data_IF_793177049116
#
_entry.id   IF_793177049116
#
_cell.length_a   1.000
_cell.length_b   1.000
_cell.length_c   1.000
_cell.angle_alpha   90.00
_cell.angle_beta   90.00
_cell.angle_gamma   90.00
#
_symmetry.space_group_name_H-M   'P 1'
#
loop_
_entity.id
_entity.type
_entity.pdbx_description
1 polymer ?
#
# COMPACT_ATOMS: atom_id res chain seq x y z
N UNK A 1 21.03 -19.31 24.42
CA UNK A 1 22.32 -18.43 23.67
C UNK A 1 21.25 -17.38 23.13
N UNK A 2 21.15 -16.51 24.08
CA UNK A 2 20.22 -15.24 23.76
C UNK A 2 20.81 -14.51 22.26
N UNK A 3 19.67 -14.54 20.83
CA UNK A 3 19.77 -13.35 20.61
C UNK A 3 20.60 -11.93 20.52
N UNK A 4 21.34 -11.13 20.18
CA UNK A 4 21.88 -10.28 20.96
C UNK A 4 21.38 -9.18 20.00
N UNK A 5 20.48 -8.19 20.72
CA UNK A 5 19.88 -6.89 19.76
C UNK A 5 20.59 -6.40 19.44
N UNK A 6 20.43 -6.49 17.76
CA UNK A 6 21.32 -5.62 16.53
C UNK A 6 20.36 -4.51 16.34
N UNK A 7 19.42 -3.91 16.73
CA UNK A 7 18.97 -2.02 16.88
C UNK A 7 17.57 -2.51 16.62
N UNK A 8 16.72 -1.69 16.56
CA UNK A 8 15.66 -1.56 16.08
C UNK A 8 15.30 -1.60 14.81
N UNK A 9 16.17 -1.10 13.85
CA UNK A 9 16.30 -1.42 12.71
C UNK A 9 16.60 -3.15 12.11
N UNK A 10 17.12 -3.16 12.90
CA UNK A 10 17.23 -5.24 12.35
C UNK A 10 16.08 -5.64 13.04
N UNK A 11 15.29 -5.24 14.36
CA UNK A 11 14.32 -6.31 14.54
C UNK A 11 13.07 -5.77 13.39
N UNK A 12 13.15 -4.68 12.87
CA UNK A 12 12.05 -4.38 11.79
C UNK A 12 12.26 -5.24 10.76
N UNK A 13 13.40 -5.55 10.33
CA UNK A 13 13.74 -6.41 9.24
C UNK A 13 13.45 -7.75 9.26
N UNK A 14 13.78 -8.62 10.84
CA UNK A 14 13.25 -9.88 10.72
C UNK A 14 11.95 -9.77 11.18
N UNK A 15 11.19 -9.04 11.90
CA UNK A 15 9.45 -9.06 11.55
C UNK A 15 9.24 -8.94 9.88
N UNK A 16 9.62 -8.27 9.12
CA UNK A 16 9.40 -8.47 7.61
C UNK A 16 9.91 -9.83 7.16
N UNK A 17 10.76 -10.24 7.44
CA UNK A 17 10.96 -11.78 7.38
C UNK A 17 10.33 -13.19 7.63
N UNK A 18 9.58 -12.59 8.61
CA UNK A 18 8.69 -13.56 9.16
C UNK A 18 7.20 -13.07 8.65
N UNK A 19 6.82 -12.24 8.75
CA UNK A 19 6.09 -11.99 7.39
C UNK A 19 5.63 -12.52 6.35
N UNK A 20 6.49 -12.46 5.29
CA UNK A 20 7.03 -13.35 4.32
C UNK A 20 7.00 -14.39 4.00
N UNK A 21 7.29 -15.01 5.20
CA UNK A 21 7.87 -16.62 5.76
C UNK A 21 6.36 -16.70 5.50
N UNK A 22 4.87 -16.67 6.05
CA UNK A 22 4.11 -16.52 6.23
C UNK A 22 3.03 -16.53 5.41
N UNK A 23 3.64 -15.36 4.32
CA UNK A 23 2.40 -14.97 3.29
C UNK A 23 3.05 -15.16 1.79
N UNK A 24 3.42 -16.14 1.29
CA UNK A 24 3.56 -16.45 0.00
C UNK A 24 4.07 -15.85 -1.14
N UNK A 25 2.33 -14.91 -1.22
CA UNK A 25 2.18 -13.07 -1.74
C UNK A 25 2.75 -12.34 -1.68
N UNK A 26 3.30 -12.45 -0.57
CA UNK A 26 4.13 -10.98 0.37
C UNK A 26 5.29 -11.08 0.03
N UNK A 27 6.33 -12.60 -0.62
CA UNK A 27 7.92 -12.81 -0.58
C UNK A 27 8.35 -11.58 -1.49
N UNK A 28 9.58 -11.23 -0.60
CA UNK A 28 10.25 -10.51 -1.02
C UNK A 28 9.41 -8.69 -1.52
N UNK A 29 8.67 -8.55 -1.39
CA UNK A 29 7.80 -7.22 -1.35
C UNK A 29 8.52 -6.24 -0.19
N UNK A 30 8.21 -6.34 1.31
CA UNK A 30 8.32 -5.50 2.16
C UNK A 30 10.17 -5.56 2.15
N UNK A 31 10.57 -3.58 1.61
CA UNK A 31 11.34 -3.42 1.64
C UNK A 31 12.40 -3.31 2.93
N UNK A 32 13.90 -3.87 3.18
CA UNK A 32 14.59 -3.78 4.31
C UNK A 32 14.75 -2.39 4.51
N UNK A 33 15.18 -1.77 6.05
CA UNK A 33 15.32 -0.98 6.40
C UNK A 33 16.56 -0.32 6.97
N UNK A 34 17.07 -1.76 7.66
CA UNK A 34 18.26 -1.85 7.80
C UNK A 34 19.07 -0.54 7.48
N UNK A 35 19.78 -1.35 5.44
CA UNK A 35 20.62 -0.74 5.00
C UNK A 35 20.24 0.97 4.31
N UNK A 36 19.43 1.93 5.39
CA UNK A 36 18.90 3.14 5.36
C UNK A 36 20.18 4.14 6.18
N UNK A 37 20.33 3.34 7.09
CA UNK A 37 21.06 3.72 8.06
C UNK A 37 20.33 4.86 9.34
N UNK A 38 18.92 4.89 9.21
CA UNK A 38 18.27 5.24 10.23
C UNK A 38 18.72 5.18 11.67
N UNK A 39 19.04 6.05 12.67
CA UNK A 39 19.04 6.27 14.01
C UNK A 39 17.75 5.38 14.53
N UNK A 40 18.51 4.93 15.59
CA UNK A 40 17.34 3.54 16.59
C UNK A 40 16.07 4.45 17.53
N UNK A 41 17.15 5.63 17.75
CA UNK A 41 16.08 6.72 18.48
C UNK A 41 14.94 7.51 17.71
N UNK A 42 15.37 7.55 16.00
CA UNK A 42 14.39 7.98 15.52
C UNK A 42 13.05 6.63 14.72
N UNK A 43 13.78 5.98 15.09
CA UNK A 43 12.51 4.46 14.48
C UNK A 43 11.96 4.39 15.29
N UNK A 44 12.23 4.26 16.69
CA UNK A 44 11.41 4.03 18.37
C UNK A 44 10.23 5.32 18.22
N UNK A 45 11.06 6.44 18.41
CA UNK A 45 9.91 7.74 17.97
C UNK A 45 8.75 7.47 16.85
N UNK A 46 9.26 6.54 15.74
CA UNK A 46 7.97 6.44 14.82
C UNK A 46 6.89 5.91 15.30
N UNK A 47 7.83 4.33 15.38
CA UNK A 47 6.90 3.47 15.98
C UNK A 47 6.01 3.77 17.33
N UNK A 48 6.33 4.63 18.11
CA UNK A 48 5.65 5.65 19.47
C UNK A 48 4.66 5.77 18.55
N UNK A 49 5.05 7.02 17.63
CA UNK A 49 4.13 7.87 16.82
C UNK A 49 2.68 7.27 16.59
N UNK A 50 3.06 6.07 15.84
CA UNK A 50 2.11 5.20 15.57
C UNK A 50 1.13 4.34 16.67
N UNK A 51 2.16 3.89 17.15
CA UNK A 51 1.37 2.99 18.96
C UNK A 51 0.23 4.13 19.21
N UNK A 52 0.75 5.29 19.53
CA UNK A 52 -0.43 6.28 20.35
C UNK A 52 -1.54 6.53 19.63
N UNK A 53 -1.36 6.37 18.68
CA UNK A 53 -2.74 6.29 17.34
C UNK A 53 -3.98 5.27 17.67
N UNK A 54 -5.10 5.55 18.08
CA UNK A 54 -5.96 4.42 18.47
C UNK A 54 -6.55 4.17 16.98
N UNK A 55 -6.22 3.44 16.15
CA UNK A 55 -6.82 2.72 15.20
C UNK A 55 -8.49 1.93 14.89
N UNK A 56 -8.41 1.43 15.72
CA UNK A 56 -9.54 0.95 16.07
C UNK A 56 -10.83 1.65 16.65
N UNK A 57 -11.03 2.27 17.20
CA UNK A 57 -12.17 3.25 17.97
C UNK A 57 -11.30 5.05 17.65
N UNK A 58 -11.42 5.44 15.93
CA UNK A 58 -10.62 6.41 15.56
C UNK A 58 -12.05 7.64 16.26
N UNK A 59 -11.55 8.48 16.72
CA UNK A 59 -12.42 9.75 16.99
C UNK A 59 -11.85 10.81 16.00
N UNK A 60 -13.12 11.62 15.42
CA UNK A 60 -12.89 12.89 15.10
C UNK A 60 -14.04 14.17 15.42
N UNK A 61 -13.40 14.95 15.71
CA UNK A 61 -14.23 16.34 16.82
C UNK A 61 -14.63 15.48 17.68
N UNK A 62 -14.58 14.68 18.94
CA UNK A 62 -14.95 14.11 20.11
C UNK A 62 -16.12 13.50 19.22
N UNK A 63 -16.59 13.02 18.18
CA UNK A 63 -17.32 12.14 18.03
C UNK A 63 -16.71 10.68 17.03
N UNK A 64 -17.22 9.50 17.18
CA UNK A 64 -16.49 8.07 17.11
C UNK A 64 -16.76 8.08 15.53
N UNK A 65 -15.88 7.50 14.80
CA UNK A 65 -15.67 7.09 13.43
C UNK A 65 -16.34 5.97 13.57
N UNK A 66 -16.77 5.77 12.23
CA UNK A 66 -17.25 4.14 11.81
C UNK A 66 -16.71 3.72 10.70
N UNK A 67 -15.24 4.11 10.81
CA UNK A 67 -14.23 3.42 9.86
C UNK A 67 -13.53 1.90 10.45
N UNK A 68 -13.01 1.18 9.75
CA UNK A 68 -12.24 -0.29 9.93
C UNK A 68 -10.72 0.36 9.89
N UNK A 69 -10.10 0.10 11.14
CA UNK A 69 -8.64 0.12 11.00
C UNK A 69 -7.77 -0.31 10.05
N UNK A 70 -8.28 -0.99 8.84
CA UNK A 70 -7.60 -1.15 7.76
C UNK A 70 -7.84 0.26 6.91
N UNK A 71 -8.85 0.60 6.84
CA UNK A 71 -8.91 1.30 5.79
C UNK A 71 -8.97 3.30 6.30
N UNK A 72 -8.45 3.17 7.54
CA UNK A 72 -7.42 3.81 8.34
C UNK A 72 -6.23 4.17 8.12
N UNK A 73 -5.67 3.07 7.70
CA UNK A 73 -4.23 2.62 7.22
C UNK A 73 -4.19 2.80 5.90
N UNK A 74 -4.77 2.13 5.39
CA UNK A 74 -5.17 2.55 3.99
C UNK A 74 -4.89 3.95 3.41
N UNK A 75 -5.67 4.62 4.00
CA UNK A 75 -5.77 6.28 3.72
C UNK A 75 -4.54 7.04 3.92
N UNK A 76 -3.75 6.38 5.09
CA UNK A 76 -2.51 6.81 5.81
C UNK A 76 -1.44 6.92 4.72
N UNK A 77 -1.25 5.50 3.93
CA UNK A 77 -0.22 4.57 3.49
C UNK A 77 -0.71 5.78 2.15
N UNK A 78 -1.56 5.66 1.19
CA UNK A 78 -1.98 6.42 0.07
C UNK A 78 -1.44 7.75 0.20
N UNK A 79 -1.86 8.81 1.51
CA UNK A 79 -1.42 9.79 1.66
C UNK A 79 0.18 9.83 1.58
N UNK A 80 0.76 9.37 2.31
CA UNK A 80 1.93 9.36 2.08
C UNK A 80 3.33 9.26 1.08
N UNK A 81 2.40 7.77 0.26
CA UNK A 81 2.57 7.44 -1.12
C UNK A 81 2.49 8.94 -1.84
N UNK A 82 1.65 9.75 -2.14
CA UNK A 82 1.49 10.80 -2.62
C UNK A 82 2.12 12.00 -2.44
N UNK A 83 2.50 11.98 -1.02
CA UNK A 83 3.02 13.13 -0.60
C UNK A 83 5.03 12.63 -1.48
N UNK A 84 5.19 11.76 -0.61
CA UNK A 84 6.40 11.43 -1.21
C UNK A 84 6.70 11.66 -3.13
N UNK A 85 5.61 10.61 -3.45
CA UNK A 85 5.70 11.20 -5.04
C UNK A 85 5.65 12.51 -5.38
N UNK A 86 5.33 13.69 -4.39
CA UNK A 86 5.37 15.22 -4.44
C UNK A 86 6.57 15.49 -4.87
N UNK A 87 7.07 14.91 -3.28
CA UNK A 87 8.79 15.43 -2.88
C UNK A 87 9.34 14.94 -3.85
N UNK A 88 9.86 13.82 -4.39
CA UNK A 88 10.27 13.33 -5.58
C UNK A 88 9.86 13.89 -6.66
N UNK A 89 8.60 14.67 -7.32
CA UNK A 89 8.40 14.85 -8.57
C UNK A 89 9.47 16.53 -8.94
N UNK A 90 9.20 16.87 -7.62
CA UNK A 90 9.87 17.87 -7.78
C UNK A 90 11.48 17.99 -8.15
N UNK A 91 11.62 16.76 -8.28
CA UNK A 91 12.94 16.38 -8.63
C UNK A 91 13.19 15.35 -10.41
N UNK A 92 11.87 15.52 -10.95
CA UNK A 92 11.86 15.35 -12.86
C UNK A 92 10.95 14.09 -12.35
N UNK A 93 10.54 13.11 -11.53
CA UNK A 93 9.93 11.94 -11.48
C UNK A 93 8.24 12.05 -11.68
N UNK A 94 8.08 10.90 -12.84
CA UNK A 94 6.40 10.86 -13.20
C UNK A 94 5.97 9.71 -12.15
N UNK A 95 5.52 9.65 -11.43
CA UNK A 95 4.86 8.68 -10.21
C UNK A 95 3.84 8.68 -9.70
N UNK A 96 3.04 9.15 -10.15
CA UNK A 96 1.56 9.45 -9.22
C UNK A 96 0.41 9.94 -10.58
N UNK A 97 -1.25 9.32 -10.38
CA UNK A 97 -1.90 9.83 -10.84
C UNK A 97 -2.44 10.78 -10.04
N UNK A 98 -2.77 11.64 -9.63
CA UNK A 98 -3.79 12.34 -8.87
C UNK A 98 -5.43 11.53 -8.72
N UNK A 99 -5.55 11.70 -6.99
CA UNK A 99 -7.07 11.34 -6.71
C UNK A 99 -8.04 11.23 -7.44
N UNK A 100 -7.91 12.74 -8.01
CA UNK A 100 -9.63 13.26 -8.64
C UNK A 100 -9.67 12.51 -10.19
N UNK A 101 -8.17 12.77 -10.87
CA UNK A 101 -8.20 11.74 -11.63
C UNK A 101 -8.56 10.29 -11.88
N UNK A 102 -7.79 9.91 -10.76
CA UNK A 102 -8.44 8.18 -10.90
C UNK A 102 -9.64 8.12 -10.60
N UNK A 103 -10.40 8.95 -9.54
CA UNK A 103 -11.64 8.92 -9.34
C UNK A 103 -12.74 9.04 -10.56
N UNK A 104 -12.57 10.21 -11.43
CA UNK A 104 -13.12 10.71 -12.47
C UNK A 104 -13.36 8.89 -13.20
N UNK A 105 -12.31 8.91 -13.70
CA UNK A 105 -11.76 7.27 -14.48
C UNK A 105 -12.52 6.55 -14.22
N UNK A 106 -12.64 5.83 -13.10
CA UNK A 106 -13.34 5.37 -12.23
C UNK A 106 -14.87 5.06 -12.46
N UNK A 107 -15.27 6.28 -11.93
CA UNK A 107 -16.38 6.76 -11.75
C UNK A 107 -17.15 6.65 -13.14
N UNK A 108 -16.91 7.26 -14.48
CA UNK A 108 -17.15 6.98 -15.55
C UNK A 108 -17.64 5.58 -16.10
N UNK A 109 -16.11 4.34 -15.56
CA UNK A 109 -15.93 3.19 -16.48
C UNK A 109 -16.82 2.43 -15.49
N UNK A 110 -17.64 2.63 -14.19
CA UNK A 110 -18.68 1.81 -13.44
C UNK A 110 -18.26 0.56 -13.50
N UNK A 111 -17.16 0.03 -12.80
CA UNK A 111 -16.59 -1.38 -12.20
C UNK A 111 -17.41 -2.24 -11.57
N UNK A 112 -18.61 -2.48 -11.74
CA UNK A 112 -19.95 -3.13 -11.13
C UNK A 112 -19.00 -4.74 -10.87
N UNK A 113 -18.78 -5.30 -12.04
CA UNK A 113 -18.03 -6.56 -11.76
C UNK A 113 -17.18 -7.14 -13.11
N UNK A 114 -16.41 -8.37 -13.46
CA UNK A 114 -15.77 -8.62 -14.05
C UNK A 114 -13.86 -8.17 -13.92
N UNK A 115 -13.22 -8.05 -14.78
CA UNK A 115 -11.57 -8.33 -14.62
C UNK A 115 -11.58 -6.66 -14.83
N UNK A 116 -10.95 -6.15 -14.29
CA UNK A 116 -10.21 -4.63 -14.11
C UNK A 116 -8.58 -4.88 -14.50
N UNK A 117 -8.08 -4.56 -15.42
CA UNK A 117 -6.34 -4.54 -15.64
C UNK A 117 -6.36 -2.81 -15.91
N UNK A 118 -4.94 -2.97 -15.69
CA UNK A 118 -4.16 -1.50 -15.79
C UNK A 118 -2.52 -2.25 -15.79
N UNK A 119 -2.34 -1.99 -17.50
CA UNK A 119 -0.94 -2.23 -17.74
C UNK A 119 0.28 -1.75 -17.12
N UNK A 120 -0.01 -0.30 -16.47
CA UNK A 120 1.13 0.41 -15.98
C UNK A 120 0.48 0.82 -14.41
N UNK A 121 0.57 0.24 -13.74
CA UNK A 121 -0.68 0.59 -12.52
C UNK A 121 0.50 1.45 -11.67
N UNK A 122 1.38 1.49 -11.69
CA UNK A 122 2.11 1.83 -10.36
C UNK A 122 2.27 1.48 -9.03
N UNK A 123 1.52 2.36 -8.80
CA UNK A 123 1.35 1.45 -6.99
C UNK A 123 -0.12 1.46 -7.08
N UNK A 124 -1.09 1.22 -8.05
CA UNK A 124 -2.44 0.55 -7.71
C UNK A 124 -3.43 1.29 -7.47
N UNK A 125 -3.28 2.80 -7.62
CA UNK A 125 -4.56 3.83 -7.38
C UNK A 125 -5.64 3.44 -8.29
N UNK A 126 -5.87 2.95 -9.05
CA UNK A 126 -6.90 2.71 -10.07
C UNK A 126 -7.57 1.30 -9.17
N UNK A 127 -7.07 0.60 -9.09
CA UNK A 127 -7.36 -0.62 -7.96
C UNK A 127 -7.96 -0.31 -6.56
N UNK A 128 -7.46 0.25 -5.75
CA UNK A 128 -7.98 1.12 -4.87
C UNK A 128 -8.98 1.78 -4.95
N UNK A 129 -8.99 2.49 -6.14
CA UNK A 129 -10.43 3.42 -6.37
C UNK A 129 -11.68 2.49 -7.05
N UNK A 130 -11.48 1.68 -7.83
CA UNK A 130 -12.33 0.76 -8.35
C UNK A 130 -12.91 -0.26 -6.67
N UNK A 131 -12.03 -0.29 -6.02
CA UNK A 131 -12.53 -0.86 -4.45
C UNK A 131 -13.82 0.00 -4.08
N UNK A 132 -13.08 1.25 -4.05
CA UNK A 132 -14.23 2.23 -3.18
C UNK A 132 -15.38 2.42 -4.13
N UNK A 133 -15.12 2.74 -5.40
CA UNK A 133 -16.40 2.44 -5.73
C UNK A 133 -17.22 1.65 -5.50
N UNK A 134 -17.18 0.59 -5.82
CA UNK A 134 -17.95 -1.17 -5.71
C UNK A 134 -18.50 -0.57 -3.99
N UNK A 135 -17.67 -0.51 -2.51
CA UNK A 135 -18.30 -0.10 -1.75
C UNK A 135 -19.53 0.91 -1.38
N UNK A 136 -19.09 2.11 -2.41
CA UNK A 136 -19.75 3.09 -1.98
C UNK A 136 -21.27 2.91 -2.84
N UNK A 137 -21.14 2.22 -3.84
CA UNK A 137 -22.49 1.96 -4.92
C UNK A 137 -23.17 0.12 -4.85
N UNK A 138 -23.02 -0.02 -3.30
CA UNK A 138 -23.45 -1.45 -2.98
C UNK A 138 -22.50 -2.47 -3.94
N UNK A 139 -22.02 -2.60 -4.61
CA UNK A 139 -21.38 -3.65 -4.90
C UNK A 139 -20.82 -4.93 -4.38
N UNK A 140 -20.80 -6.36 -4.83
CA UNK A 140 -19.88 -7.22 -4.30
C UNK A 140 -18.18 -7.20 -4.35
N UNK A 141 -17.49 -6.92 -3.58
CA UNK A 141 -16.18 -7.01 -4.29
C UNK A 141 -15.65 -7.94 -4.45
N UNK A 142 -15.82 -9.11 -4.37
CA UNK A 142 -15.74 -10.35 -5.15
C UNK A 142 -16.41 -10.65 -6.54
N UNK A 143 -17.18 -9.75 -7.03
CA UNK A 143 -17.63 -9.51 -8.25
C UNK A 143 -16.61 -9.02 -9.11
N UNK A 144 -15.04 -8.50 -8.11
CA UNK A 144 -14.16 -8.16 -9.92
C UNK A 144 -13.00 -8.66 -9.70
N UNK A 145 -12.07 -9.09 -10.38
CA UNK A 145 -10.81 -9.88 -10.36
C UNK A 145 -9.82 -8.72 -10.89
N UNK A 146 -8.53 -8.42 -9.88
CA UNK A 146 -7.48 -7.39 -10.37
C UNK A 146 -6.66 -7.91 -10.87
N UNK A 147 -5.76 -7.42 -12.15
CA UNK A 147 -4.89 -7.53 -12.84
C UNK A 147 -4.66 -6.44 -13.06
N UNK A 148 -2.90 -6.31 -12.83
CA UNK A 148 -2.06 -5.29 -13.38
C UNK A 148 -0.82 -5.81 -13.56
N UNK A 149 -0.03 -4.91 -14.10
CA UNK A 149 1.54 -4.48 -14.83
C UNK A 149 2.42 -3.81 -13.90
N UNK A 150 3.55 -3.55 -13.82
CA UNK A 150 4.35 -2.54 -13.37
C UNK A 150 5.93 -2.54 -13.56
N UNK A 151 6.69 -2.13 -14.65
CA UNK A 151 8.09 -2.23 -14.94
C UNK A 151 8.99 -2.22 -14.11
N UNK A 152 9.00 -0.84 -13.11
CA UNK A 152 9.49 -0.77 -11.89
C UNK A 152 9.07 -1.65 -10.69
N UNK A 153 10.66 -2.18 -10.42
CA UNK A 153 9.87 -3.36 -9.32
C UNK A 153 9.77 -2.61 -8.06
N UNK A 154 10.60 -1.50 -7.61
CA UNK A 154 10.12 -0.77 -6.49
C UNK A 154 8.95 -0.45 -6.69
N UNK A 155 8.05 0.32 -7.31
CA UNK A 155 6.90 0.83 -7.29
C UNK A 155 5.98 -0.45 -7.47
N UNK A 156 6.18 -1.63 -8.07
CA UNK A 156 5.52 -2.81 -8.01
C UNK A 156 5.23 -3.03 -6.45
N UNK A 157 6.30 -2.72 -6.03
CA UNK A 157 6.33 -3.62 -4.57
C UNK A 157 4.84 -2.37 -3.51
N UNK A 158 4.95 -1.22 -3.95
CA UNK A 158 4.09 -0.19 -3.57
C UNK A 158 3.08 -0.56 -3.47
N UNK A 159 2.34 -1.05 -4.96
CA UNK A 159 1.17 -1.42 -5.20
C UNK A 159 0.69 -3.07 -4.55
N UNK A 160 1.76 -4.12 -4.38
CA UNK A 160 1.68 -4.80 -3.87
C UNK A 160 1.05 -4.76 -2.18
N UNK A 161 1.71 -3.85 -1.90
CA UNK A 161 1.55 -3.50 -0.39
C UNK A 161 0.09 -2.85 0.07
N UNK A 162 0.07 -1.80 -1.13
CA UNK A 162 -1.71 -1.19 -0.89
C UNK A 162 -2.58 -1.93 -1.28
N UNK A 163 -2.44 -3.61 -2.08
CA UNK A 163 -3.35 -4.24 -2.39
C UNK A 163 -3.75 -5.18 -0.89
N UNK A 164 -2.85 -5.34 -0.26
CA UNK A 164 -2.66 -6.13 0.96
C UNK A 164 -2.96 -5.43 2.06
N UNK A 165 -2.69 -4.04 2.53
CA UNK A 165 -3.44 -3.41 3.16
C UNK A 165 -5.06 -2.91 3.09
N UNK A 166 -5.70 -3.31 2.50
CA UNK A 166 -7.06 -2.93 2.08
C UNK A 166 -7.60 -4.20 1.82
N UNK A 167 -6.74 -5.23 1.84
CA UNK A 167 -7.79 -6.43 1.85
C UNK A 167 -7.94 -6.98 0.13
N UNK A 168 -7.73 -6.40 -0.61
CA UNK A 168 -8.04 -6.38 -2.37
C UNK A 168 -7.30 -7.23 -2.83
N UNK A 169 -7.78 -8.68 -3.28
CA UNK A 169 -7.27 -9.63 -4.09
C UNK A 169 -6.37 -9.21 -5.36
N UNK A 170 -5.56 -9.75 -5.71
CA UNK A 170 -4.66 -9.13 -6.83
C UNK A 170 -4.19 -10.54 -7.62
N UNK A 171 -3.91 -9.78 -8.91
CA UNK A 171 -2.84 -10.93 -9.49
C UNK A 171 -2.25 -10.03 -10.59
N UNK A 172 -0.66 -9.85 -9.83
CA UNK A 172 0.21 -8.52 -10.74
C UNK A 172 1.29 -9.68 -11.77
N UNK A 173 0.87 -10.72 -12.15
CA UNK A 173 1.66 -12.08 -12.41
C UNK A 173 2.89 -12.05 -12.34
N UNK A 174 3.91 -12.80 -12.88
CA UNK A 174 5.81 -12.42 -12.74
C UNK A 174 6.18 -11.00 -13.20
N UNK A 175 7.04 -10.91 -11.88
CA UNK A 175 7.81 -9.83 -12.57
C UNK A 175 8.08 -9.71 -14.02
N UNK A 176 7.94 -8.81 -14.73
CA UNK A 176 7.97 -8.65 -16.36
C UNK A 176 9.65 -8.80 -16.33
N UNK A 177 9.87 -10.47 -17.07
CA UNK A 177 10.95 -10.49 -17.78
C UNK A 177 11.03 -9.48 -19.08
N UNK A 178 12.59 -8.41 -18.72
CA UNK A 178 12.66 -7.55 -19.30
C UNK A 178 13.36 -8.33 -20.31
N UNK A 179 13.03 -8.46 -21.75
CA UNK A 179 13.67 -8.40 -22.86
C UNK A 179 15.12 -7.53 -23.08
N UNK A 180 16.07 -7.70 -23.39
CA UNK A 180 17.09 -6.13 -23.64
C UNK A 180 17.58 -6.20 -22.23
#
# INVERSE_FOLDING_TARGET
MGDKFKGVSRLIDDAFEAIERENPKLKGVLQRIAGFGVPDEMLTGLIDLFSRTNFTQPMHNGEPVHLQAKDILGHVYEYFLGQFALAEGKKGGQYFTPKSIVTLIVEMLEPYSGRIYDPAMGSGGFFVQADRFIQAHAGNRNAISVYGQESNSTTRKLAVMNMAIRGIPFDFGDKPKIPY
#
